data_IF_396041738311
#
_entry.id   IF_396041738311
#
_cell.length_a   1.000
_cell.length_b   1.000
_cell.length_c   1.000
_cell.angle_alpha   90.00
_cell.angle_beta   90.00
_cell.angle_gamma   90.00
#
_symmetry.space_group_name_H-M   'P 1'
#
loop_
_entity.id
_entity.type
_entity.pdbx_description
1 polymer ?
#
# COMPACT_ATOMS: atom_id res chain seq x y z
N UNK A 1 -16.82 8.28 -5.63
CA UNK A 1 -15.70 7.31 -5.55
C UNK A 1 -14.98 7.53 -4.91
N UNK A 2 -14.27 6.00 -5.13
CA UNK A 2 -13.18 6.69 -3.32
C UNK A 2 -12.33 6.47 -3.43
N UNK A 3 -11.38 7.39 -2.34
CA UNK A 3 -9.68 7.98 -2.77
C UNK A 3 -9.13 6.64 -2.21
N UNK A 4 -7.61 6.57 -3.20
CA UNK A 4 -7.13 5.92 -2.61
C UNK A 4 -5.69 6.88 -2.63
N UNK A 5 -4.66 6.41 -1.57
CA UNK A 5 -3.87 7.53 -1.45
C UNK A 5 -2.48 6.78 -0.80
N UNK A 6 -1.08 6.85 -1.04
CA UNK A 6 -0.37 6.39 -0.35
C UNK A 6 0.93 7.26 0.53
N UNK A 7 1.23 7.49 1.80
CA UNK A 7 2.15 8.44 1.91
C UNK A 7 3.95 7.18 2.28
N UNK A 8 4.69 8.06 1.81
CA UNK A 8 6.13 7.45 2.43
C UNK A 8 6.85 8.12 3.50
N UNK A 9 7.32 7.32 4.36
CA UNK A 9 8.29 7.75 5.26
C UNK A 9 9.52 7.45 5.09
N UNK A 10 10.36 8.17 5.16
CA UNK A 10 12.02 7.54 5.34
C UNK A 10 12.68 7.83 6.39
N UNK A 11 13.97 6.82 6.77
CA UNK A 11 14.60 7.15 7.96
C UNK A 11 16.04 7.58 6.97
N UNK A 12 16.31 7.44 5.94
CA UNK A 12 17.60 7.73 5.38
C UNK A 12 17.96 6.20 4.75
N UNK A 13 19.08 5.76 3.82
CA UNK A 13 19.98 5.31 3.33
C UNK A 13 20.21 5.11 1.71
N UNK A 14 21.23 4.88 1.10
CA UNK A 14 21.48 5.19 -0.11
C UNK A 14 20.70 4.78 -1.36
N UNK A 15 19.83 3.84 -0.98
CA UNK A 15 19.15 3.38 -1.79
C UNK A 15 17.22 3.65 -1.93
N UNK A 16 16.91 4.57 -1.35
CA UNK A 16 15.81 5.23 -1.13
C UNK A 16 15.24 5.78 -2.63
N UNK A 17 16.10 5.82 -3.66
CA UNK A 17 15.49 6.34 -4.57
C UNK A 17 14.69 4.93 -5.50
N UNK A 18 15.49 4.06 -5.36
CA UNK A 18 14.10 2.74 -5.96
C UNK A 18 13.27 2.72 -5.48
N UNK A 19 13.20 2.80 -3.70
CA UNK A 19 11.57 2.89 -3.29
C UNK A 19 10.93 3.83 -3.32
N UNK A 20 11.39 5.21 -3.90
CA UNK A 20 10.56 6.30 -4.70
C UNK A 20 10.09 5.72 -6.08
N UNK A 21 10.56 4.85 -6.70
CA UNK A 21 10.47 4.32 -8.06
C UNK A 21 8.91 3.84 -7.49
N UNK A 22 9.28 2.75 -6.98
CA UNK A 22 7.86 1.93 -6.42
C UNK A 22 6.63 2.82 -5.61
N UNK A 23 6.71 4.08 -5.00
CA UNK A 23 6.03 5.05 -4.42
C UNK A 23 5.17 5.41 -5.85
N UNK A 24 5.88 5.84 -6.64
CA UNK A 24 5.51 6.57 -7.58
C UNK A 24 4.23 5.62 -8.05
N UNK A 25 4.53 4.23 -8.95
CA UNK A 25 4.35 3.37 -9.39
C UNK A 25 2.46 3.23 -8.91
N UNK A 26 2.79 3.01 -6.98
CA UNK A 26 1.95 2.84 -6.45
C UNK A 26 0.95 4.21 -6.47
N UNK A 27 1.49 4.80 -6.75
CA UNK A 27 0.23 6.32 -6.84
C UNK A 27 -0.51 5.81 -8.05
N UNK A 28 0.45 5.84 -9.28
CA UNK A 28 -0.17 5.82 -10.54
C UNK A 28 -1.49 4.86 -10.48
N UNK A 29 -1.42 3.61 -9.75
CA UNK A 29 -2.57 2.49 -9.09
C UNK A 29 -3.54 3.21 -8.49
N UNK A 30 -3.05 3.71 -7.57
CA UNK A 30 -4.19 4.58 -6.86
C UNK A 30 -5.32 5.45 -7.69
N UNK A 31 -4.56 6.22 -8.15
CA UNK A 31 -5.52 6.91 -9.24
C UNK A 31 -5.96 6.43 -9.93
N UNK A 32 -5.89 5.09 -10.86
CA UNK A 32 -6.81 4.45 -11.62
C UNK A 32 -8.10 3.65 -11.01
N UNK A 33 -7.25 3.28 -9.83
CA UNK A 33 -8.47 2.68 -8.56
C UNK A 33 -9.54 3.49 -8.12
N UNK A 34 -9.08 5.37 -7.82
CA UNK A 34 -10.01 5.90 -7.71
C UNK A 34 -11.19 6.60 -9.14
N UNK A 35 -10.96 5.58 -10.01
CA UNK A 35 -11.90 5.89 -10.69
C UNK A 35 -13.31 5.05 -10.48
N UNK A 36 -13.19 4.31 -9.25
CA UNK A 36 -14.48 3.18 -9.19
C UNK A 36 -14.84 3.90 -7.81
N UNK A 37 -15.89 2.43 -6.96
CA UNK A 37 -16.24 2.63 -5.77
C UNK A 37 -16.85 1.40 -5.67
N UNK A 38 -15.51 1.22 -4.77
CA UNK A 38 -15.92 0.01 -3.83
C UNK A 38 -16.61 -0.14 -2.92
N UNK A 39 -16.58 0.77 -2.25
CA UNK A 39 -17.35 1.30 -1.01
C UNK A 39 -18.59 2.52 -0.76
N UNK A 40 -19.58 2.32 -0.14
CA UNK A 40 -20.05 3.42 0.57
C UNK A 40 -20.19 4.11 1.58
N UNK A 41 -19.45 3.05 2.83
CA UNK A 41 -19.28 3.41 3.99
C UNK A 41 -17.99 4.29 4.10
N UNK A 42 -16.79 3.80 2.96
CA UNK A 42 -15.53 4.34 3.56
C UNK A 42 -15.09 5.32 2.03
N UNK A 43 -14.92 6.48 2.20
CA UNK A 43 -14.08 7.51 1.33
C UNK A 43 -12.64 7.58 1.23
N UNK A 44 -11.83 6.62 2.07
CA UNK A 44 -11.01 6.87 1.61
C UNK A 44 -10.04 5.59 1.91
N UNK A 45 -9.44 4.93 1.72
CA UNK A 45 -8.14 4.00 1.44
C UNK A 45 -6.69 4.64 2.06
N UNK A 46 -5.79 4.00 3.10
CA UNK A 46 -4.69 5.02 2.74
C UNK A 46 -3.94 3.38 2.96
N UNK A 47 -3.14 3.98 2.78
CA UNK A 47 -1.09 3.02 2.38
C UNK A 47 -0.32 4.05 3.21
N UNK A 48 0.61 3.47 4.29
CA UNK A 48 1.69 4.75 4.76
C UNK A 48 2.93 3.69 4.61
N UNK A 49 3.77 4.13 3.74
CA UNK A 49 5.20 3.16 3.64
C UNK A 49 6.16 3.89 4.36
N UNK A 50 6.43 3.02 5.63
CA UNK A 50 7.75 3.57 6.29
C UNK A 50 9.04 2.58 6.13
N UNK A 51 10.23 3.27 6.22
CA UNK A 51 11.29 3.04 5.18
C UNK A 51 11.88 2.93 6.16
N UNK A 52 12.77 1.74 7.35
CA UNK A 52 13.91 2.25 8.33
C UNK A 52 15.03 2.73 7.73
N UNK A 53 15.80 3.50 8.12
CA UNK A 53 17.42 3.34 7.46
C UNK A 53 18.03 4.18 8.53
N UNK A 54 19.15 4.63 8.34
CA UNK A 54 20.51 5.27 8.82
C UNK A 54 20.16 5.88 10.17
N UNK A 55 19.15 7.19 10.08
CA UNK A 55 18.46 8.70 10.80
C UNK A 55 17.41 8.25 11.07
N UNK A 56 16.82 7.27 11.01
CA UNK A 56 15.54 7.11 11.78
C UNK A 56 14.97 5.57 11.54
N UNK A 57 14.73 5.15 12.77
CA UNK A 57 13.88 3.32 13.03
C UNK A 57 12.32 3.64 13.36
N UNK A 58 11.52 3.58 12.24
CA UNK A 58 10.08 3.67 13.28
C UNK A 58 10.21 2.48 13.97
N UNK A 59 11.12 1.17 14.05
CA UNK A 59 11.21 -0.17 14.71
C UNK A 59 9.24 -0.97 14.80
N UNK A 60 8.72 -0.30 13.72
CA UNK A 60 7.76 -1.54 13.19
C UNK A 60 7.60 -2.78 12.61
N UNK A 61 7.32 -3.78 12.71
CA UNK A 61 7.62 -5.43 11.99
C UNK A 61 7.63 -4.97 10.70
N UNK A 62 8.53 -5.86 9.95
CA UNK A 62 8.48 -5.65 8.65
C UNK A 62 6.77 -6.51 8.14
N UNK A 63 6.52 -5.97 7.29
CA UNK A 63 5.10 -5.88 6.46
C UNK A 63 4.02 -5.20 6.65
N UNK A 64 3.01 -5.88 7.38
CA UNK A 64 1.97 -5.00 7.96
C UNK A 64 1.31 -5.01 9.38
N UNK A 65 1.85 -3.55 9.56
CA UNK A 65 1.59 -3.89 11.07
C UNK A 65 0.51 -2.89 11.97
N UNK A 66 0.11 -1.46 11.00
CA UNK A 66 -0.85 -0.28 11.64
C UNK A 66 -2.11 -0.42 11.18
N UNK A 67 -2.85 -1.46 10.93
CA UNK A 67 -4.73 -1.58 10.48
C UNK A 67 -5.21 -0.76 11.40
N UNK A 68 -6.07 0.64 10.97
CA UNK A 68 -6.99 1.31 11.82
C UNK A 68 -7.90 2.05 11.44
N UNK A 69 -9.03 2.04 11.69
CA UNK A 69 -10.04 2.42 10.94
C UNK A 69 -11.18 3.48 11.82
N UNK A 70 -10.98 4.86 10.97
CA UNK A 70 -11.23 6.02 11.63
C UNK A 70 -13.18 6.01 10.59
N UNK A 71 -13.62 5.76 11.70
CA UNK A 71 -15.23 5.30 11.20
C UNK A 71 -15.84 7.34 11.02
N UNK A 72 -15.60 7.96 11.90
CA UNK A 72 -15.73 9.60 11.37
C UNK A 72 -15.42 10.35 10.43
N UNK A 73 -14.10 9.55 9.85
CA UNK A 73 -12.97 10.41 8.50
C UNK A 73 -13.58 9.24 7.91
N UNK A 74 -14.77 8.23 7.77
CA UNK A 74 -14.61 7.05 6.91
C UNK A 74 -13.75 6.82 5.96
N UNK A 75 -12.60 6.46 7.24
CA UNK A 75 -11.26 6.18 6.12
C UNK A 75 -10.83 5.00 6.98
N UNK A 76 -9.72 4.07 6.15
CA UNK A 76 -8.71 2.88 6.68
C UNK A 76 -7.90 2.98 6.22
N UNK A 77 -6.84 2.69 6.99
CA UNK A 77 -5.12 3.07 6.39
C UNK A 77 -5.04 1.76 7.18
N UNK A 78 -4.00 1.82 6.69
CA UNK A 78 -2.50 0.63 6.88
C UNK A 78 -1.23 0.92 6.95
N UNK A 79 -0.50 0.38 7.45
CA UNK A 79 1.17 0.53 7.17
C UNK A 79 1.92 -0.35 7.05
N UNK A 80 2.47 -0.25 5.55
CA UNK A 80 3.77 -1.29 5.10
C UNK A 80 5.00 -0.64 6.02
N UNK A 81 5.78 -1.46 6.36
CA UNK A 81 7.00 -1.19 7.06
C UNK A 81 8.17 -1.83 6.51
N UNK A 82 9.20 -1.67 6.18
CA UNK A 82 10.68 -2.56 6.32
C UNK A 82 11.77 -1.92 6.29
N UNK A 83 13.05 -3.13 6.52
CA UNK A 83 14.47 -1.99 6.60
C UNK A 83 15.24 -2.37 5.61
N UNK A 84 16.66 -2.57 5.51
CA UNK A 84 17.57 -2.26 4.53
C UNK A 84 17.70 -3.55 3.89
N UNK A 85 17.46 -4.48 4.42
CA UNK A 85 17.39 -6.20 3.85
C UNK A 85 16.68 -6.09 2.98
N UNK A 86 15.38 -5.31 2.99
CA UNK A 86 14.16 -5.21 1.53
C UNK A 86 14.52 -4.45 0.54
N UNK A 87 15.34 -3.36 0.69
CA UNK A 87 15.15 -2.44 -0.42
C UNK A 87 16.78 -2.63 -1.10
N UNK A 88 17.61 -3.04 -0.69
CA UNK A 88 19.02 -3.71 -0.97
C UNK A 88 18.83 -4.26 -2.50
N UNK A 89 17.76 -4.91 -2.90
CA UNK A 89 17.65 -5.66 -3.79
C UNK A 89 16.31 -5.44 -4.65
N UNK A 90 16.15 -4.53 -5.61
CA UNK A 90 14.97 -4.18 -6.85
C UNK A 90 13.96 -5.58 -6.88
N UNK A 91 14.54 -6.78 -7.25
CA UNK A 91 13.57 -8.05 -7.10
C UNK A 91 12.64 -8.03 -5.80
N UNK A 92 13.76 -8.24 -4.56
CA UNK A 92 13.22 -8.50 -3.30
C UNK A 92 12.47 -7.57 -2.87
N UNK A 93 12.87 -5.93 -2.96
CA UNK A 93 11.52 -4.98 -3.11
C UNK A 93 10.38 -5.02 -3.74
N UNK A 94 10.53 -5.29 -4.84
CA UNK A 94 9.45 -5.33 -6.15
C UNK A 94 8.12 -6.81 -5.34
N UNK A 95 8.86 -7.56 -4.69
CA UNK A 95 8.30 -8.84 -4.25
C UNK A 95 7.60 -8.46 -3.36
N UNK A 96 8.19 -7.96 -2.19
CA UNK A 96 7.53 -7.71 -0.88
C UNK A 96 6.72 -6.35 -1.23
N UNK A 97 6.52 -5.40 -1.56
CA UNK A 97 5.69 -4.05 -1.99
C UNK A 97 4.65 -4.50 -2.40
N UNK A 98 4.86 -5.54 -3.45
CA UNK A 98 3.64 -6.42 -4.22
C UNK A 98 2.65 -7.08 -3.45
N UNK A 99 3.42 -7.90 -2.27
CA UNK A 99 2.71 -9.36 -2.01
C UNK A 99 2.09 -8.30 -0.38
N UNK A 100 2.93 -7.64 0.09
CA UNK A 100 2.57 -6.62 1.07
C UNK A 100 1.03 -5.30 0.76
N UNK A 101 1.25 -4.98 -0.23
CA UNK A 101 0.29 -3.74 -0.54
C UNK A 101 -0.93 -4.79 -0.65
N UNK A 102 -1.03 -6.28 -1.47
CA UNK A 102 -2.57 -6.92 -1.82
C UNK A 102 -3.07 -7.36 -0.20
N UNK A 103 -1.81 -7.78 0.89
CA UNK A 103 -1.94 -8.17 2.00
C UNK A 103 -2.97 -7.31 2.80
N UNK A 104 -2.08 -5.86 2.57
CA UNK A 104 -2.32 -4.72 2.83
C UNK A 104 -4.33 -4.65 3.33
N UNK A 105 -4.92 -4.99 1.36
CA UNK A 105 -6.15 -4.00 1.37
C UNK A 105 -7.07 -5.69 1.73
N UNK A 106 -6.39 -6.86 1.69
CA UNK A 106 -7.05 -8.15 1.88
C UNK A 106 -7.50 -8.18 3.68
N UNK A 107 -6.57 -6.81 4.61
CA UNK A 107 -6.87 -6.83 6.15
C UNK A 107 -7.32 -5.97 5.83
N UNK A 108 -7.49 -4.78 4.86
CA UNK A 108 -9.13 -3.65 5.73
C UNK A 108 -10.36 -4.17 4.96
N UNK A 109 -10.19 -5.02 3.95
CA UNK A 109 -11.42 -5.39 3.70
C UNK A 109 -11.88 -6.51 4.77
N UNK A 110 -11.64 -7.47 5.03
CA UNK A 110 -11.57 -7.80 6.56
C UNK A 110 -12.12 -7.23 7.58
N UNK A 111 -11.42 -6.19 8.05
CA UNK A 111 -11.33 -5.27 9.29
C UNK A 111 -13.31 -4.78 8.81
N UNK A 112 -13.65 -4.25 7.58
CA UNK A 112 -14.23 -3.43 7.24
C UNK A 112 -16.08 -4.59 7.40
N UNK A 113 -15.67 -5.75 6.43
CA UNK A 113 -16.36 -7.10 6.86
C UNK A 113 -16.69 -6.85 7.99
N UNK A 114 -15.81 -7.20 9.00
CA UNK A 114 -16.11 -7.22 10.39
C UNK A 114 -16.77 -6.46 11.40
N UNK A 115 -16.98 -4.92 10.60
CA UNK A 115 -17.70 -3.99 11.32
C UNK A 115 -19.06 -4.34 10.45
N UNK A 116 -19.12 -4.61 9.52
CA UNK A 116 -20.21 -4.84 8.98
C UNK A 116 -20.53 -3.59 8.13
N UNK A 117 -19.91 -2.92 7.47
CA UNK A 117 -19.33 -1.82 6.84
C UNK A 117 -19.44 -2.63 5.24
N UNK A 118 -20.21 -1.50 4.08
CA UNK A 118 -20.33 -1.68 2.94
C UNK A 118 -18.96 -2.14 1.91
N UNK A 119 -18.37 -2.65 1.69
CA UNK A 119 -17.29 -3.35 0.89
C UNK A 119 -17.56 -4.37 -0.18
N UNK A 120 -16.95 -3.71 -1.13
CA UNK A 120 -16.79 -4.93 -2.72
C UNK A 120 -15.70 -5.16 -2.42
N UNK A 121 -15.06 -5.97 -1.56
CA UNK A 121 -13.87 -6.42 -1.77
C UNK A 121 -13.42 -7.23 -3.04
N UNK A 122 -13.97 -7.63 -3.52
CA UNK A 122 -13.93 -8.73 -4.69
C UNK A 122 -13.72 -8.18 -5.73
N UNK A 123 -14.17 -7.19 -6.07
CA UNK A 123 -13.99 -5.99 -7.07
C UNK A 123 -12.81 -4.90 -7.16
N UNK A 124 -12.42 -4.99 -5.83
CA UNK A 124 -11.43 -4.13 -5.21
C UNK A 124 -9.93 -5.11 -5.33
N UNK A 125 -9.95 -6.38 -4.74
CA UNK A 125 -9.01 -6.92 -5.52
C UNK A 125 -8.35 -7.34 -6.81
N UNK A 126 -9.68 -7.36 -7.75
CA UNK A 126 -9.73 -7.88 -8.80
C UNK A 126 -8.58 -6.55 -9.82
N UNK A 127 -9.37 -5.41 -9.38
CA UNK A 127 -8.43 -4.26 -9.92
C UNK A 127 -7.33 -4.25 -9.45
N UNK A 128 -7.31 -4.15 -8.18
CA UNK A 128 -5.57 -3.51 -7.44
C UNK A 128 -4.67 -4.89 -8.41
N UNK A 129 -5.07 -6.03 -8.39
CA UNK A 129 -4.41 -7.18 -8.72
C UNK A 129 -3.98 -6.83 -10.45
N UNK A 130 -4.82 -7.00 -11.26
CA UNK A 130 -5.04 -6.07 -12.46
C UNK A 130 -4.21 -5.15 -12.95
N UNK A 131 -3.71 -4.15 -11.55
CA UNK A 131 -3.01 -3.27 -12.14
C UNK A 131 -1.66 -3.35 -11.51
N UNK A 132 -1.12 -3.87 -10.17
CA UNK A 132 -0.07 -4.22 -9.85
C UNK A 132 0.71 -5.68 -11.16
N UNK A 133 0.23 -6.61 -11.90
CA UNK A 133 0.53 -6.65 -12.99
C UNK A 133 1.48 -6.57 -13.86
N UNK A 134 0.55 -5.02 -13.69
CA UNK A 134 2.10 -4.06 -14.94
C UNK A 134 3.31 -3.38 -14.20
N UNK A 135 3.44 -3.90 -12.90
CA UNK A 135 4.78 -3.57 -11.80
C UNK A 135 6.05 -4.04 -12.60
N UNK A 136 5.87 -5.30 -13.02
CA UNK A 136 7.44 -6.29 -13.52
C UNK A 136 7.22 -5.68 -15.03
N UNK A 137 6.50 -4.95 -15.97
CA UNK A 137 6.86 -4.97 -17.28
C UNK A 137 7.59 -4.00 -17.99
N UNK A 138 8.52 -3.19 -17.00
CA UNK A 138 9.56 -1.96 -17.46
C UNK A 138 10.71 -2.89 -18.13
N UNK A 139 10.83 -3.39 -18.83
CA UNK A 139 12.08 -4.27 -19.52
C UNK A 139 12.68 -3.21 -19.82
N UNK A 140 14.23 -2.52 -19.24
CA UNK A 140 15.46 -2.18 -19.85
C UNK A 140 15.21 -1.95 -21.84
N UNK A 141 15.02 -0.88 -22.49
CA UNK A 141 15.06 -0.27 -23.22
C UNK A 141 16.92 -0.36 -23.48
#
# INVERSE_FOLDING_TARGET
MNSFSIFFKSGGGDKISDVNKYWQKITKIFDKMSEYSYSTDIDKFHIEMRLDGDFLRFGDPEGCSNLRLFKKKRMIANTISFGENIYTDENVLSEFLIKNLILAFEQMIVRLKKEKLNIDGEALLADLNKYISGFHKEKVR
#
